data_IF_749136235888
#
_entry.id   IF_749136235888
#
_cell.length_a   1.000
_cell.length_b   1.000
_cell.length_c   1.000
_cell.angle_alpha   90.00
_cell.angle_beta   90.00
_cell.angle_gamma   90.00
#
_symmetry.space_group_name_H-M   'P 1'
#
loop_
_entity.id
_entity.type
_entity.pdbx_description
1 polymer ?
#
# COMPACT_ATOMS: atom_id res chain seq x y z
N UNK A 1 -29.96 5.56 -28.16
CA UNK A 1 -28.90 4.42 -27.76
C UNK A 1 -27.73 3.78 -28.18
N UNK A 2 -26.78 4.81 -27.47
CA UNK A 2 -25.50 3.94 -28.17
C UNK A 2 -25.27 2.66 -27.81
N UNK A 3 -24.85 2.02 -28.70
CA UNK A 3 -24.57 0.52 -28.25
C UNK A 3 -23.10 0.44 -27.67
N UNK A 4 -23.23 -0.23 -27.06
CA UNK A 4 -21.71 -0.23 -25.70
C UNK A 4 -20.93 -1.37 -27.01
N UNK A 5 -20.52 -1.22 -27.35
CA UNK A 5 -19.43 -1.95 -28.37
C UNK A 5 -18.79 -3.10 -27.54
N UNK A 6 -18.87 -4.43 -27.42
CA UNK A 6 -18.00 -5.70 -27.21
C UNK A 6 -16.23 -5.31 -27.44
N UNK A 7 -15.84 -5.06 -25.96
CA UNK A 7 -14.14 -4.91 -25.76
C UNK A 7 -13.95 -6.15 -26.19
N UNK A 8 -13.55 -6.70 -27.19
CA UNK A 8 -13.13 -8.39 -26.83
C UNK A 8 -12.06 -8.35 -25.74
N UNK A 9 -11.57 -9.59 -25.07
CA UNK A 9 -10.69 -9.56 -24.04
C UNK A 9 -9.15 -10.00 -25.25
N UNK A 10 -8.66 -9.22 -24.82
CA UNK A 10 -6.78 -9.35 -25.41
C UNK A 10 -6.86 -10.66 -24.72
N UNK A 11 -6.97 -11.73 -25.87
CA UNK A 11 -6.44 -12.92 -25.75
C UNK A 11 -4.47 -12.96 -24.93
N UNK A 12 -5.19 -13.88 -23.78
CA UNK A 12 -3.64 -13.71 -22.78
C UNK A 12 -2.70 -14.43 -23.43
N UNK A 13 -1.59 -13.98 -23.68
CA UNK A 13 -0.21 -14.39 -24.44
C UNK A 13 -0.30 -14.76 -22.83
N UNK A 14 0.00 -16.23 -23.16
CA UNK A 14 0.15 -17.70 -22.35
C UNK A 14 2.02 -17.61 -22.58
N UNK A 15 2.69 -16.64 -21.91
CA UNK A 15 3.81 -16.30 -21.62
C UNK A 15 4.15 -17.80 -20.76
N UNK A 16 4.68 -19.28 -22.08
CA UNK A 16 4.92 -20.28 -21.30
C UNK A 16 6.28 -20.15 -20.30
N UNK A 17 5.96 -20.19 -18.91
CA UNK A 17 6.65 -19.43 -17.45
C UNK A 17 7.88 -20.63 -17.67
N UNK A 18 8.57 -20.41 -18.20
CA UNK A 18 10.42 -21.22 -18.16
C UNK A 18 10.39 -22.04 -17.00
N UNK A 19 10.20 -23.14 -17.14
CA UNK A 19 10.30 -23.91 -15.46
C UNK A 19 11.16 -24.03 -14.93
N UNK A 20 12.74 -23.14 -15.83
CA UNK A 20 13.15 -22.38 -14.64
C UNK A 20 13.13 -21.64 -13.79
N UNK A 21 12.45 -20.32 -13.79
CA UNK A 21 11.90 -19.43 -13.46
C UNK A 21 11.98 -19.62 -11.63
N UNK A 22 11.32 -20.83 -10.82
CA UNK A 22 11.19 -21.24 -9.85
C UNK A 22 12.04 -21.49 -9.15
N UNK A 23 13.44 -22.30 -9.68
CA UNK A 23 14.21 -22.66 -9.61
C UNK A 23 15.22 -21.49 -9.01
N UNK A 24 15.43 -20.58 -10.10
CA UNK A 24 16.09 -19.23 -10.05
C UNK A 24 15.69 -18.81 -9.07
N UNK A 25 14.50 -18.20 -8.88
CA UNK A 25 14.04 -17.32 -7.57
C UNK A 25 14.36 -18.19 -6.16
N UNK A 26 14.25 -19.39 -6.66
CA UNK A 26 13.97 -19.86 -4.89
C UNK A 26 16.09 -20.26 -4.19
N UNK A 27 16.82 -20.11 -4.95
CA UNK A 27 17.76 -20.19 -5.29
C UNK A 27 18.66 -18.52 -4.71
N UNK A 28 17.27 -17.68 -5.58
CA UNK A 28 17.88 -16.27 -5.14
C UNK A 28 17.39 -16.31 -3.41
N UNK A 29 16.44 -16.35 -3.03
CA UNK A 29 15.74 -16.30 -2.38
C UNK A 29 16.73 -16.78 -1.21
N UNK A 30 17.82 -17.69 -1.07
CA UNK A 30 18.67 -18.37 -0.35
C UNK A 30 19.78 -17.37 -0.41
N UNK A 31 20.24 -16.98 -1.33
CA UNK A 31 21.39 -15.92 -1.49
C UNK A 31 21.11 -14.56 -0.31
N UNK A 32 19.80 -14.01 -0.64
CA UNK A 32 19.12 -12.92 -0.56
C UNK A 32 17.86 -12.90 -0.20
N UNK A 33 17.40 -13.62 0.87
CA UNK A 33 15.65 -13.71 1.53
C UNK A 33 15.33 -12.57 1.53
N UNK A 34 14.25 -12.62 1.30
CA UNK A 34 13.22 -11.45 1.27
C UNK A 34 12.86 -10.98 3.08
N UNK A 35 13.34 -10.04 3.54
CA UNK A 35 13.64 -9.66 4.81
C UNK A 35 12.80 -7.91 4.94
N UNK A 36 11.75 -8.47 5.62
CA UNK A 36 11.25 -7.45 5.86
C UNK A 36 11.94 -6.20 6.25
N UNK A 37 12.31 -4.59 5.51
CA UNK A 37 12.74 -4.15 5.61
C UNK A 37 12.42 -2.89 6.87
N UNK A 38 11.65 -3.18 8.02
CA UNK A 38 11.83 -2.55 8.88
C UNK A 38 12.25 -3.41 10.14
N UNK A 39 11.55 -5.32 10.28
CA UNK A 39 11.81 -5.52 11.49
C UNK A 39 13.26 -6.61 11.25
N UNK A 40 13.64 -7.15 9.57
CA UNK A 40 14.23 -7.74 9.21
C UNK A 40 13.59 -8.85 9.41
N UNK A 41 12.36 -9.13 9.64
CA UNK A 41 11.89 -10.43 10.39
C UNK A 41 11.63 -11.21 8.34
N UNK A 42 12.09 -12.78 8.74
CA UNK A 42 11.58 -13.29 7.32
C UNK A 42 10.85 -13.25 6.63
N UNK A 43 10.09 -13.05 5.16
CA UNK A 43 9.02 -12.94 4.57
C UNK A 43 8.45 -13.58 3.74
N UNK A 44 7.29 -14.92 4.53
CA UNK A 44 7.56 -15.88 3.99
C UNK A 44 7.62 -16.17 2.33
N UNK A 45 7.70 -17.18 1.41
CA UNK A 45 7.89 -17.25 0.30
C UNK A 45 6.64 -17.26 -0.23
N UNK A 46 6.40 -16.28 -1.29
CA UNK A 46 4.93 -16.19 -2.27
C UNK A 46 4.38 -14.90 -1.76
N UNK A 47 4.89 -14.21 -0.72
CA UNK A 47 4.62 -12.74 -0.45
C UNK A 47 4.36 -11.83 -0.91
N UNK A 48 3.42 -10.77 -1.55
CA UNK A 48 3.45 -10.00 -2.22
C UNK A 48 3.82 -8.59 -1.89
N UNK A 49 3.64 -8.67 -0.22
CA UNK A 49 3.67 -7.88 0.29
C UNK A 49 4.99 -7.19 1.41
N UNK A 50 5.46 -5.94 0.63
CA UNK A 50 6.85 -5.71 1.14
C UNK A 50 6.96 -6.19 2.68
N UNK A 51 5.90 -5.73 3.64
CA UNK A 51 6.42 -5.37 5.43
C UNK A 51 5.79 -6.98 5.68
N UNK A 52 6.16 -7.52 6.82
CA UNK A 52 5.74 -8.27 7.46
C UNK A 52 4.24 -8.53 8.33
N UNK A 53 3.81 -9.08 8.25
CA UNK A 53 2.38 -9.25 9.18
C UNK A 53 2.39 -8.36 10.30
N UNK A 54 2.97 -8.99 11.21
CA UNK A 54 3.33 -7.91 12.19
C UNK A 54 3.52 -6.37 12.29
N UNK A 55 4.54 -5.87 11.07
CA UNK A 55 4.71 -4.63 10.94
C UNK A 55 3.69 -4.06 10.18
N UNK A 56 2.76 -4.58 9.47
CA UNK A 56 1.54 -4.18 8.62
C UNK A 56 0.73 -4.17 9.73
N UNK A 57 0.38 -4.82 10.76
CA UNK A 57 -1.18 -4.60 11.52
C UNK A 57 -0.21 -3.48 12.74
N UNK A 58 0.95 -3.41 13.05
CA UNK A 58 1.28 -2.54 13.97
C UNK A 58 1.09 -0.80 13.77
N UNK A 59 0.69 -0.92 12.37
CA UNK A 59 0.95 0.69 11.69
C UNK A 59 -0.28 1.26 11.80
N UNK A 60 0.10 2.74 12.65
CA UNK A 60 -1.05 3.44 13.44
C UNK A 60 -2.35 3.60 12.06
N UNK A 61 -3.17 3.12 11.74
CA UNK A 61 -3.96 3.57 10.98
C UNK A 61 -4.70 4.64 10.84
N UNK A 62 -5.36 5.15 9.74
CA UNK A 62 -6.29 6.30 10.25
C UNK A 62 -7.36 6.07 9.28
N UNK A 63 -8.44 5.41 10.37
CA UNK A 63 -9.79 5.60 10.14
C UNK A 63 -11.16 6.44 10.12
N UNK A 64 -12.22 6.13 9.97
CA UNK A 64 -13.44 6.95 10.18
C UNK A 64 -13.95 6.66 11.67
N UNK A 65 -14.52 8.03 12.16
CA UNK A 65 -14.32 9.07 11.59
C UNK A 65 -13.49 9.94 11.02
N UNK A 66 -13.57 10.99 9.89
CA UNK A 66 -12.48 11.75 9.68
C UNK A 66 -13.22 12.68 8.91
N UNK A 67 -12.49 14.29 8.91
CA UNK A 67 -12.92 15.24 8.18
C UNK A 67 -13.58 15.20 6.62
N UNK A 68 -14.67 15.37 5.85
CA UNK A 68 -14.96 14.84 4.88
C UNK A 68 -14.46 15.85 3.49
N UNK A 69 -13.63 16.68 3.79
CA UNK A 69 -12.42 17.80 3.21
C UNK A 69 -11.18 17.33 3.48
N UNK A 70 -10.37 17.55 4.61
CA UNK A 70 -9.17 17.45 4.72
C UNK A 70 -8.51 15.97 5.21
N UNK A 71 -9.57 15.36 5.70
CA UNK A 71 -9.13 14.06 6.20
C UNK A 71 -8.58 13.80 7.40
N UNK A 72 -8.44 14.79 8.33
CA UNK A 72 -8.07 14.63 9.78
C UNK A 72 -9.03 13.86 10.59
N UNK A 73 -8.61 12.89 11.47
CA UNK A 73 -9.20 12.48 12.47
C UNK A 73 -10.60 13.50 13.13
N UNK A 74 -11.46 12.86 13.27
CA UNK A 74 -12.77 13.39 14.16
C UNK A 74 -12.93 12.64 14.94
N UNK A 75 -13.95 13.39 15.85
CA UNK A 75 -14.76 12.44 16.67
C UNK A 75 -16.08 12.01 16.31
N UNK A 76 -16.50 12.79 15.30
CA UNK A 76 -17.79 12.82 14.65
C UNK A 76 -17.46 13.26 13.12
N UNK A 77 -18.69 12.51 12.37
CA UNK A 77 -18.16 12.70 11.29
C UNK A 77 -18.95 14.08 10.31
N UNK A 78 -18.21 14.86 9.97
CA UNK A 78 -17.97 16.06 9.19
C UNK A 78 -17.33 16.99 8.69
N UNK A 79 -16.95 18.16 8.92
CA UNK A 79 -16.08 19.12 8.44
C UNK A 79 -15.41 19.51 9.68
N UNK A 80 -14.05 19.90 9.79
CA UNK A 80 -12.98 19.93 11.18
C UNK A 80 -13.50 22.12 10.81
N UNK A 81 -12.87 22.16 12.50
CA UNK A 81 -13.24 23.56 12.05
C UNK A 81 -12.24 24.58 11.06
N UNK A 82 -11.29 24.16 10.79
CA UNK A 82 -10.54 24.95 9.63
C UNK A 82 -10.96 24.57 8.32
N UNK A 83 -11.74 23.94 7.64
CA UNK A 83 -12.42 23.63 6.40
C UNK A 83 -13.78 24.18 6.19
N UNK A 84 -14.63 24.76 7.83
CA UNK A 84 -15.66 25.46 7.60
C UNK A 84 -14.93 26.80 7.64
N UNK A 85 -14.02 27.21 8.30
CA UNK A 85 -13.67 28.60 7.90
C UNK A 85 -13.16 29.15 6.78
N UNK A 86 -12.19 28.34 6.25
CA UNK A 86 -11.84 28.01 5.12
C UNK A 86 -11.42 26.80 4.17
N UNK A 87 -12.39 26.89 3.32
CA UNK A 87 -12.67 25.77 2.35
C UNK A 87 -10.97 25.36 1.21
N UNK A 88 -10.38 24.31 1.64
CA UNK A 88 -9.44 24.09 0.61
C UNK A 88 -9.71 24.02 -0.48
N UNK A 89 -8.91 24.42 -1.45
CA UNK A 89 -9.13 24.37 -3.38
C UNK A 89 -9.13 23.24 -3.49
N UNK A 90 -8.80 21.74 -3.34
CA UNK A 90 -8.86 20.59 -3.56
C UNK A 90 -10.30 19.63 -2.96
N UNK A 91 -10.59 19.10 -3.69
CA UNK A 91 -12.31 18.27 -3.32
C UNK A 91 -12.16 17.34 -2.08
N UNK A 92 -11.00 16.61 -1.93
CA UNK A 92 -10.86 15.68 -0.65
C UNK A 92 -9.22 15.66 -0.54
N UNK A 93 -8.87 15.44 0.73
CA UNK A 93 -7.69 14.83 0.89
C UNK A 93 -7.61 13.23 1.36
N UNK A 94 -7.10 12.29 1.75
CA UNK A 94 -6.93 11.11 2.69
C UNK A 94 -5.98 10.75 3.19
N UNK A 95 -5.67 10.22 4.42
CA UNK A 95 -4.74 9.92 4.78
C UNK A 95 -4.71 7.82 5.16
N UNK A 96 -3.85 7.44 4.85
CA UNK A 96 -3.86 5.76 5.14
C UNK A 96 -3.53 5.43 6.74
N UNK A 97 -2.54 6.73 7.12
CA UNK A 97 -2.26 6.07 8.38
C UNK A 97 -1.25 7.23 8.78
N UNK A 98 -0.70 7.76 10.16
CA UNK A 98 -0.26 8.07 10.99
C UNK A 98 1.32 8.34 10.87
N UNK A 99 1.49 9.00 10.48
CA UNK A 99 3.28 9.54 10.02
C UNK A 99 4.12 9.39 11.15
N UNK A 100 4.95 8.25 11.62
CA UNK A 100 5.23 8.50 12.78
C UNK A 100 6.20 6.18 12.47
N UNK A 101 6.59 6.26 14.07
CA UNK A 101 6.81 4.96 14.13
C UNK A 101 7.35 4.13 13.04
N UNK A 102 6.38 2.75 13.00
CA UNK A 102 6.62 2.20 11.88
C UNK A 102 5.84 2.28 10.63
N UNK A 103 5.08 3.51 10.49
CA UNK A 103 5.26 4.01 8.90
C UNK A 103 6.19 4.97 7.95
N UNK A 104 6.40 5.61 9.53
CA UNK A 104 8.07 6.52 9.31
C UNK A 104 9.28 5.73 8.31
N UNK A 105 9.69 4.17 9.43
CA UNK A 105 10.35 3.51 9.00
C UNK A 105 10.08 2.24 7.61
N UNK A 106 8.96 2.33 7.55
CA UNK A 106 8.52 1.66 6.57
C UNK A 106 8.82 2.39 5.05
N UNK A 107 8.33 4.06 5.17
CA UNK A 107 8.79 5.01 4.09
C UNK A 107 10.22 5.40 4.15
N UNK A 108 11.01 5.15 4.84
CA UNK A 108 12.40 5.33 4.38
C UNK A 108 13.00 4.73 4.60
N UNK A 109 12.72 3.13 4.75
CA UNK A 109 13.06 1.82 4.05
C UNK A 109 12.69 1.59 2.38
N UNK A 110 11.36 2.20 2.32
CA UNK A 110 11.18 2.37 0.54
C UNK A 110 11.84 3.22 -0.26
N UNK A 111 12.44 4.58 -0.03
CA UNK A 111 12.91 5.23 -0.63
C UNK A 111 14.15 5.34 -1.01
N UNK A 112 14.78 4.71 0.59
CA UNK A 112 16.59 4.75 0.86
C UNK A 112 16.97 3.04 0.96
N UNK A 113 16.47 2.49 1.32
CA UNK A 113 16.67 1.08 1.39
C UNK A 113 17.08 -0.01 0.08
N UNK A 114 17.93 0.64 -0.76
CA UNK A 114 17.71 0.07 -1.95
C UNK A 114 19.20 -1.15 -1.82
#
# INVERSE_FOLDING_TARGET
MPQLEHVAPLASAEVTASRWRPWITAALDLVFPPLCPVCREMLGAGRRDPLCGACWQGMDRIGPPWCRCCGIPLGIEGLCGLCRERRPRFAYARAAARYGGLVREAIHAFKFGG
#
